data_IF_642254175340
#
_entry.id   IF_642254175340
#
_cell.length_a   1.000
_cell.length_b   1.000
_cell.length_c   1.000
_cell.angle_alpha   90.00
_cell.angle_beta   90.00
_cell.angle_gamma   90.00
#
_symmetry.space_group_name_H-M   'P 1'
#
loop_
_entity.id
_entity.type
_entity.pdbx_description
1 polymer ?
#
# COMPACT_ATOMS: atom_id res chain seq x y z
N UNK A 1 -20.30 -5.87 18.77
CA UNK A 1 -18.94 -6.53 18.74
C UNK A 1 -18.74 -8.56 18.37
N UNK A 2 -18.26 -8.64 17.51
CA UNK A 2 -17.96 -9.97 16.59
C UNK A 2 -17.40 -11.03 18.06
N UNK A 3 -16.58 -10.42 19.05
CA UNK A 3 -15.37 -11.07 19.82
C UNK A 3 -14.41 -11.47 18.96
N UNK A 4 -14.15 -11.33 17.80
CA UNK A 4 -13.03 -11.60 16.72
C UNK A 4 -12.03 -10.58 16.54
N UNK A 5 -10.83 -11.03 17.18
CA UNK A 5 -9.77 -10.37 16.16
C UNK A 5 -9.94 -9.38 15.20
N UNK A 6 -9.18 -8.11 15.23
CA UNK A 6 -9.29 -7.07 13.75
C UNK A 6 -7.87 -7.22 13.21
N UNK A 7 -7.03 -7.67 12.54
CA UNK A 7 -5.74 -7.12 12.26
C UNK A 7 -5.88 -6.37 10.30
N UNK A 8 -5.83 -4.86 10.70
CA UNK A 8 -6.21 -4.22 9.22
C UNK A 8 -4.55 -3.57 8.82
N UNK A 9 -4.21 -3.82 7.54
CA UNK A 9 -2.92 -3.02 7.39
C UNK A 9 -3.75 -2.41 5.73
N UNK A 10 -3.73 -0.95 6.19
CA UNK A 10 -3.75 0.40 5.62
C UNK A 10 -3.11 0.04 4.57
N UNK A 11 -3.56 0.99 3.27
CA UNK A 11 -2.77 0.62 2.11
C UNK A 11 -3.08 2.01 1.22
N UNK A 12 -4.23 2.92 1.09
CA UNK A 12 -4.75 3.67 0.27
C UNK A 12 -4.35 5.12 1.17
N UNK A 13 -5.29 6.18 0.44
CA UNK A 13 -4.94 7.81 1.09
C UNK A 13 -4.77 7.83 2.29
N UNK A 14 -5.57 6.90 3.17
CA UNK A 14 -5.56 7.05 4.52
C UNK A 14 -4.31 6.46 5.70
N UNK A 15 -3.58 5.75 4.95
CA UNK A 15 -2.08 5.73 4.81
C UNK A 15 -1.05 6.43 4.75
N UNK A 16 -1.42 7.31 3.84
CA UNK A 16 -0.45 8.09 3.05
C UNK A 16 -0.54 9.64 3.85
N UNK A 17 -1.88 9.56 4.92
CA UNK A 17 -2.40 10.58 6.08
C UNK A 17 -1.62 10.04 7.58
N UNK A 18 -1.33 8.91 7.64
CA UNK A 18 -0.82 8.88 8.27
C UNK A 18 0.98 8.88 8.16
N UNK A 19 1.46 8.43 7.01
CA UNK A 19 2.91 8.87 6.60
C UNK A 19 2.80 10.70 7.06
N UNK A 20 2.33 11.65 7.36
CA UNK A 20 2.35 12.75 7.40
C UNK A 20 1.41 13.43 6.17
N UNK A 21 1.46 13.42 4.85
CA UNK A 21 0.58 14.09 3.92
C UNK A 21 -0.64 14.02 3.97
N UNK A 22 -1.33 15.88 4.46
CA UNK A 22 -2.21 16.23 4.87
C UNK A 22 -3.21 17.33 3.77
N UNK A 23 -2.55 17.33 2.63
CA UNK A 23 -3.39 18.07 1.52
C UNK A 23 -4.03 17.32 0.66
N UNK A 24 -4.12 15.86 1.21
CA UNK A 24 -5.04 14.76 0.63
C UNK A 24 -5.97 14.33 1.48
N UNK A 25 -7.28 14.86 1.01
CA UNK A 25 -8.34 14.40 2.28
C UNK A 25 -8.69 12.63 1.26
N UNK A 26 -9.71 12.60 2.65
CA UNK A 26 -10.37 10.78 2.24
C UNK A 26 -11.19 10.55 3.38
N UNK A 27 -11.71 9.94 2.35
CA UNK A 27 -12.78 9.43 3.32
C UNK A 27 -13.00 7.79 3.59
N UNK A 28 -12.55 7.30 2.79
CA UNK A 28 -12.14 5.90 2.69
C UNK A 28 -11.27 5.39 3.29
N UNK A 29 -11.48 3.95 3.56
CA UNK A 29 -10.55 3.06 4.43
C UNK A 29 -10.19 1.73 3.40
N UNK A 30 -9.00 2.13 2.69
CA UNK A 30 -8.76 1.13 1.94
C UNK A 30 -7.42 0.22 2.68
N UNK A 31 -8.10 -1.03 2.61
CA UNK A 31 -6.39 -1.96 3.49
C UNK A 31 -7.06 -3.53 3.20
N UNK A 32 -5.93 -4.33 3.78
CA UNK A 32 -5.95 -5.76 3.98
C UNK A 32 -6.94 -6.06 5.09
N UNK A 33 -7.40 -6.92 5.46
CA UNK A 33 -8.57 -7.24 6.76
C UNK A 33 -8.18 -8.55 6.84
N UNK A 34 -7.19 -9.06 7.95
CA UNK A 34 -7.41 -10.66 8.42
C UNK A 34 -8.63 -10.19 9.59
N UNK A 35 -9.85 -11.18 9.54
CA UNK A 35 -10.43 -11.41 9.97
C UNK A 35 -12.03 -10.77 10.35
N UNK A 36 -13.31 -10.71 10.36
CA UNK A 36 -14.45 -10.92 9.64
C UNK A 36 -14.78 -9.80 8.78
N UNK A 37 -14.35 -10.06 7.85
CA UNK A 37 -14.74 -9.05 6.77
C UNK A 37 -16.05 -8.19 6.57
N UNK A 38 -17.20 -9.31 6.39
CA UNK A 38 -18.40 -8.77 6.35
C UNK A 38 -18.93 -7.79 7.67
N UNK A 39 -18.84 -8.64 8.42
CA UNK A 39 -19.73 -7.79 9.96
C UNK A 39 -18.43 -6.33 9.89
N UNK A 40 -17.65 -6.50 9.68
CA UNK A 40 -16.57 -5.26 9.53
C UNK A 40 -16.93 -3.91 8.52
N UNK A 41 -17.42 -4.87 7.38
CA UNK A 41 -17.55 -3.35 5.98
C UNK A 41 -19.32 -3.02 6.77
N UNK A 42 -19.87 -3.67 6.87
CA UNK A 42 -21.22 -3.63 7.38
C UNK A 42 -21.53 -2.89 8.29
N UNK A 43 -20.26 -2.63 9.50
CA UNK A 43 -20.44 -1.75 10.53
C UNK A 43 -19.86 -0.14 10.09
N UNK A 44 -18.40 -0.30 9.22
CA UNK A 44 -18.33 0.65 8.89
C UNK A 44 -19.48 1.89 7.56
N UNK A 45 -19.90 0.84 7.41
CA UNK A 45 -21.12 1.56 6.27
C UNK A 45 -22.27 2.02 7.04
N UNK A 46 -22.71 1.45 8.13
CA UNK A 46 -23.42 1.92 9.05
C UNK A 46 -22.96 3.09 9.65
N UNK A 47 -21.95 3.39 9.89
CA UNK A 47 -21.62 4.87 9.98
C UNK A 47 -20.84 5.23 9.73
N UNK A 48 -21.06 5.38 8.21
CA UNK A 48 -20.95 6.62 7.08
C UNK A 48 -19.87 6.38 6.67
N UNK A 49 -18.79 5.37 6.96
CA UNK A 49 -17.61 5.59 6.70
C UNK A 49 -17.34 4.09 4.99
N UNK A 50 -16.56 4.94 3.93
CA UNK A 50 -16.78 4.10 3.25
C UNK A 50 -15.59 3.18 3.24
N UNK A 51 -15.39 2.23 2.26
CA UNK A 51 -14.54 1.19 2.70
C UNK A 51 -14.12 0.16 1.58
N UNK A 52 -12.73 -0.14 1.46
CA UNK A 52 -12.46 -0.64 0.24
C UNK A 52 -11.27 -2.10 1.07
N UNK A 53 -11.99 -3.11 1.42
CA UNK A 53 -10.97 -4.10 2.19
C UNK A 53 -11.03 -4.94 1.24
N UNK A 54 -10.00 -6.13 1.66
CA UNK A 54 -9.58 -7.34 1.07
C UNK A 54 -9.06 -8.36 1.76
N UNK A 55 -9.23 -9.79 1.59
CA UNK A 55 -8.10 -10.23 2.46
C UNK A 55 -7.11 -10.20 1.65
N UNK A 56 -6.91 -10.06 0.59
CA UNK A 56 -5.38 -10.22 0.01
C UNK A 56 -5.39 -8.46 -1.21
N UNK A 57 -4.49 -7.79 -0.60
CA UNK A 57 -4.12 -6.70 -1.75
C UNK A 57 -2.97 -7.04 -2.81
N UNK A 58 -2.55 -7.95 -2.65
CA UNK A 58 -2.13 -8.50 -3.78
C UNK A 58 -2.21 -8.56 -5.18
N UNK A 59 -4.01 -9.31 -5.01
CA UNK A 59 -5.07 -10.01 -5.93
C UNK A 59 -5.49 -8.60 -6.79
N UNK A 60 -5.39 -7.64 -5.72
CA UNK A 60 -5.88 -5.79 -6.19
C UNK A 60 -5.22 -5.31 -7.94
N UNK A 61 -4.47 -6.69 -8.28
CA UNK A 61 -3.32 -6.17 -9.54
C UNK A 61 -2.58 -7.16 -9.74
N UNK A 62 -2.58 -7.22 -11.18
CA UNK A 62 -1.73 -8.71 -11.50
C UNK A 62 -0.27 -8.48 -11.11
N UNK A 63 -0.09 -7.66 -10.86
CA UNK A 63 1.07 -7.56 -10.33
C UNK A 63 1.07 -7.53 -9.02
N UNK A 64 1.76 -8.75 -8.23
CA UNK A 64 1.82 -9.06 -7.25
C UNK A 64 2.32 -7.88 -6.17
N UNK A 65 1.96 -7.57 -4.64
CA UNK A 65 2.86 -7.20 -3.76
C UNK A 65 4.40 -7.59 -3.69
N UNK A 66 5.44 -7.11 -3.45
CA UNK A 66 6.53 -7.85 -2.30
C UNK A 66 6.60 -8.22 -1.71
N UNK A 67 7.29 -9.97 -1.74
CA UNK A 67 6.65 -11.35 -0.77
C UNK A 67 7.42 -10.15 1.04
N UNK A 68 6.96 -10.49 1.57
CA UNK A 68 7.00 -10.73 2.74
C UNK A 68 6.40 -8.80 3.39
N UNK A 69 5.64 -8.10 2.26
CA UNK A 69 4.77 -6.81 2.55
C UNK A 69 4.20 -6.64 4.10
N UNK A 70 3.66 -8.14 4.42
CA UNK A 70 2.86 -8.73 5.60
C UNK A 70 3.58 -8.17 6.85
N UNK A 71 4.81 -8.94 6.80
CA UNK A 71 6.26 -8.72 7.96
C UNK A 71 6.78 -7.77 8.18
N UNK A 72 6.78 -6.60 7.03
CA UNK A 72 7.04 -6.11 7.18
C UNK A 72 6.55 -4.10 7.54
N UNK A 73 5.28 -4.48 7.89
CA UNK A 73 4.12 -3.61 7.81
C UNK A 73 4.72 -3.39 9.60
N UNK A 74 3.97 -1.76 10.20
CA UNK A 74 4.46 -1.25 11.24
C UNK A 74 3.30 -0.97 11.60
N UNK A 75 3.46 -1.23 13.39
CA UNK A 75 1.86 -0.78 13.90
C UNK A 75 1.94 0.21 14.24
N UNK A 76 0.40 0.95 14.38
CA UNK A 76 -0.40 2.12 14.38
C UNK A 76 -0.95 1.88 15.76
N UNK A 77 -1.77 0.92 15.97
CA UNK A 77 -2.34 0.71 17.14
C UNK A 77 -2.60 -0.95 17.09
N UNK A 78 -1.64 -1.14 18.42
CA UNK A 78 -1.77 -2.52 19.13
C UNK A 78 -2.42 -2.88 19.94
N UNK A 79 -3.72 -3.19 20.39
CA UNK A 79 -4.90 -4.03 21.10
C UNK A 79 -5.13 -5.33 21.11
N UNK A 80 -5.25 -5.70 21.99
CA UNK A 80 -5.57 -7.46 22.43
C UNK A 80 -6.86 -8.03 20.89
N UNK A 81 -7.59 -6.95 20.64
CA UNK A 81 -9.11 -7.38 19.47
C UNK A 81 -8.60 -6.27 18.72
N UNK A 82 -7.39 -5.50 18.33
CA UNK A 82 -7.85 -4.35 17.30
C UNK A 82 -6.60 -4.06 16.96
N UNK A 83 -5.52 -4.90 15.74
CA UNK A 83 -4.07 -4.17 15.06
C UNK A 83 -4.82 -3.63 14.17
N UNK A 84 -4.13 -2.34 14.15
CA UNK A 84 -3.83 -1.74 12.70
C UNK A 84 -2.50 -1.27 12.18
N UNK A 85 -2.45 -1.57 11.03
CA UNK A 85 -0.75 -1.64 10.48
C UNK A 85 -1.17 -0.49 9.25
N UNK A 86 0.74 -0.14 9.27
CA UNK A 86 0.94 1.08 8.16
C UNK A 86 1.83 0.06 7.40
N UNK A 87 1.60 -0.01 5.61
CA UNK A 87 2.68 -1.17 4.89
C UNK A 87 3.97 0.08 5.21
N UNK A 88 5.09 -1.09 4.95
CA UNK A 88 6.42 -0.16 5.32
C UNK A 88 6.74 0.78 3.83
N UNK A 89 7.40 2.17 3.99
CA UNK A 89 7.05 2.90 2.83
C UNK A 89 7.48 2.35 1.24
N UNK A 90 8.16 1.65 1.08
CA UNK A 90 8.72 0.87 0.08
C UNK A 90 7.78 0.23 -0.50
N UNK A 91 6.92 0.05 0.30
CA UNK A 91 6.01 -1.62 0.21
C UNK A 91 5.00 -0.29 -0.69
N UNK A 92 4.26 0.95 0.11
CA UNK A 92 3.66 1.84 -0.22
C UNK A 92 3.55 2.06 -1.62
N UNK A 93 4.92 2.20 -2.04
CA UNK A 93 5.10 2.81 -3.11
C UNK A 93 4.87 2.15 -4.48
N UNK A 94 5.46 0.88 -3.95
CA UNK A 94 4.80 -0.47 -5.21
C UNK A 94 3.52 -0.34 -5.72
N UNK A 95 3.12 -0.56 -3.74
CA UNK A 95 1.68 -0.97 -4.17
C UNK A 95 0.45 0.84 -5.32
N UNK A 96 1.60 1.80 -4.90
CA UNK A 96 0.88 3.02 -5.86
C UNK A 96 1.17 3.10 -7.34
N UNK A 97 2.63 2.27 -7.82
CA UNK A 97 3.08 2.30 -9.01
C UNK A 97 2.48 0.77 -9.72
N UNK A 98 2.03 0.39 -9.15
CA UNK A 98 1.20 -0.82 -10.18
C UNK A 98 -0.47 -0.26 -10.33
N UNK A 99 -0.80 1.13 -10.44
CA UNK A 99 -1.69 1.25 -10.69
C UNK A 99 -1.31 2.14 -11.40
N UNK A 100 -0.09 3.49 -10.89
CA UNK A 100 0.71 4.00 -12.01
C UNK A 100 -0.11 5.23 -12.04
N UNK A 101 -1.50 5.22 -11.94
CA UNK A 101 -1.94 7.06 -12.36
C UNK A 101 -1.25 7.99 -11.78
N UNK A 102 -1.58 9.24 -12.74
CA UNK A 102 -0.68 10.54 -12.23
C UNK A 102 -0.67 10.54 -10.50
N UNK A 103 -2.15 10.50 -9.88
CA UNK A 103 -2.36 10.87 -8.63
C UNK A 103 -1.82 10.18 -7.58
N UNK A 104 -1.01 8.38 -8.04
CA UNK A 104 -0.19 7.57 -7.40
C UNK A 104 0.55 7.74 -7.56
N UNK A 105 1.09 8.08 -8.43
CA UNK A 105 2.78 8.26 -9.03
C UNK A 105 3.01 9.99 -7.94
N UNK A 106 2.47 11.07 -7.60
CA UNK A 106 2.51 11.96 -6.71
C UNK A 106 2.30 11.46 -5.27
N UNK A 107 1.60 10.41 -5.05
CA UNK A 107 1.40 10.20 -3.46
C UNK A 107 2.78 9.13 -3.35
N UNK A 108 3.34 8.45 -4.21
CA UNK A 108 4.86 7.66 -3.91
C UNK A 108 6.03 8.45 -3.96
N UNK A 109 5.64 9.53 -5.08
CA UNK A 109 7.04 10.63 -4.84
C UNK A 109 7.11 11.41 -3.56
N UNK A 110 5.67 12.12 -2.82
CA UNK A 110 5.77 12.35 -1.38
C UNK A 110 6.54 11.60 -0.40
N UNK A 111 6.13 10.22 -0.35
CA UNK A 111 6.45 8.95 0.20
C UNK A 111 7.94 8.60 0.14
N UNK A 112 8.51 8.63 -0.78
CA UNK A 112 10.03 8.11 -1.44
C UNK A 112 10.70 9.86 -0.72
N UNK A 113 10.31 10.88 -0.84
CA UNK A 113 11.07 12.27 -0.29
C UNK A 113 10.77 12.51 1.08
N UNK A 114 9.80 11.75 1.93
CA UNK A 114 9.68 11.83 3.41
C UNK A 114 10.54 10.83 4.29
N UNK A 115 10.55 10.04 3.33
CA UNK A 115 11.58 8.74 3.88
C UNK A 115 12.90 8.51 3.67
N UNK A 116 13.31 9.53 2.40
CA UNK A 116 14.74 9.15 1.60
C UNK A 116 14.95 7.70 1.03
N UNK A 117 13.88 7.14 0.58
CA UNK A 117 13.83 5.70 -0.37
C UNK A 117 14.53 6.50 -1.55
N UNK A 118 15.69 5.04 -1.70
CA UNK A 118 16.64 4.75 -2.58
C UNK A 118 16.18 4.64 -4.21
N UNK A 119 16.54 4.83 -5.12
CA UNK A 119 16.11 3.94 -6.71
C UNK A 119 16.57 2.93 -6.54
N UNK A 120 17.32 2.15 -5.62
CA UNK A 120 17.58 0.88 -5.64
C UNK A 120 16.47 -0.20 -4.36
N UNK A 121 15.92 1.13 -3.85
CA UNK A 121 15.19 0.32 -2.87
C UNK A 121 13.86 0.16 -3.81
N UNK A 122 13.30 1.09 -4.61
CA UNK A 122 12.50 0.69 -5.17
C UNK A 122 12.63 -0.36 -6.61
N UNK A 123 13.70 -0.16 -7.28
CA UNK A 123 13.84 -1.24 -7.94
C UNK A 123 14.03 -2.92 -7.33
N UNK A 124 14.72 -2.95 -5.96
CA UNK A 124 14.70 -4.02 -5.74
C UNK A 124 13.03 -4.94 -5.16
N UNK A 125 12.44 -3.80 -4.62
CA UNK A 125 11.28 -4.06 -4.29
C UNK A 125 10.48 -4.62 -5.97
N UNK A 126 10.42 -3.63 -6.53
CA UNK A 126 9.73 -4.11 -8.08
C UNK A 126 10.07 -5.31 -8.39
N UNK A 127 11.35 -5.94 -8.45
CA UNK A 127 11.84 -6.97 -9.34
C UNK A 127 11.39 -7.98 -8.68
N UNK A 128 11.10 -8.03 -7.08
CA UNK A 128 10.74 -8.90 -6.16
C UNK A 128 9.18 -9.83 -6.23
N UNK A 129 8.59 -7.98 -6.88
CA UNK A 129 7.32 -7.99 -6.91
C UNK A 129 6.55 -8.87 -8.21
N UNK A 130 7.65 -8.53 -9.28
CA UNK A 130 7.63 -8.94 -10.80
C UNK A 130 7.74 -10.11 -10.76
N UNK A 131 8.83 -10.52 -9.98
CA UNK A 131 9.22 -12.40 -9.33
C UNK A 131 8.22 -13.06 -8.76
N UNK A 132 7.06 -12.49 -8.18
CA UNK A 132 6.08 -13.11 -7.32
C UNK A 132 4.62 -13.54 -8.34
N UNK A 133 4.89 -12.58 -9.44
CA UNK A 133 3.77 -12.04 -10.40
C UNK A 133 3.68 -13.39 -11.58
N UNK A 134 2.25 -13.49 -11.59
CA UNK A 134 2.18 -14.44 -12.74
C UNK A 134 2.49 -13.80 -13.98
N UNK A 135 3.24 -14.44 -15.32
CA UNK A 135 3.65 -14.02 -16.34
C UNK A 135 2.46 -13.20 -17.43
N UNK A 136 2.47 -11.94 -17.02
CA UNK A 136 1.67 -10.79 -18.18
C UNK A 136 2.21 -9.78 -18.50
N UNK A 137 1.50 -9.10 -19.78
CA UNK A 137 2.09 -7.99 -20.30
C UNK A 137 2.18 -7.03 -19.28
N UNK A 138 0.99 -6.71 -18.50
CA UNK A 138 1.27 -6.05 -16.99
C UNK A 138 2.51 -6.32 -16.63
N UNK A 139 3.49 -6.68 -16.47
CA UNK A 139 4.68 -6.98 -15.51
C UNK A 139 5.26 -5.79 -16.80
N UNK A 140 5.50 -5.86 -17.60
CA UNK A 140 6.09 -5.25 -18.60
C UNK A 140 5.37 -3.45 -18.60
N UNK A 141 4.55 -3.36 -18.79
CA UNK A 141 3.72 -1.78 -18.56
C UNK A 141 4.24 -1.49 -16.72
N UNK A 142 4.14 -2.06 -16.07
CA UNK A 142 4.40 -1.97 -14.37
C UNK A 142 5.87 -1.42 -14.48
N UNK A 143 7.01 -2.31 -14.91
CA UNK A 143 8.39 -1.98 -15.05
C UNK A 143 8.92 -0.99 -15.53
N UNK A 144 8.58 -0.26 -16.37
CA UNK A 144 8.15 0.76 -17.34
C UNK A 144 7.65 1.70 -16.07
N UNK A 145 6.65 1.85 -15.93
CA UNK A 145 6.42 2.90 -14.87
C UNK A 145 7.12 2.98 -13.88
N UNK A 146 7.92 1.68 -13.47
CA UNK A 146 8.67 1.77 -12.18
C UNK A 146 10.22 2.58 -13.01
N UNK A 147 10.54 2.01 -13.96
CA UNK A 147 11.67 2.82 -14.57
C UNK A 147 11.12 4.76 -15.13
N UNK A 148 10.33 4.99 -15.32
CA UNK A 148 10.00 6.33 -15.54
C UNK A 148 9.80 7.14 -14.25
N UNK A 149 9.35 6.72 -12.82
CA UNK A 149 9.44 7.04 -11.88
C UNK A 149 10.78 7.71 -11.45
N UNK A 150 11.35 6.51 -11.36
CA UNK A 150 12.98 6.52 -10.87
C UNK A 150 13.81 7.18 -11.56
N UNK A 151 13.56 7.82 -12.60
CA UNK A 151 14.24 8.96 -13.55
C UNK A 151 13.99 10.00 -12.85
N UNK A 152 12.96 10.29 -12.26
CA UNK A 152 12.45 11.82 -11.69
C UNK A 152 13.10 11.96 -10.43
N UNK A 153 13.77 10.73 -9.38
CA UNK A 153 14.37 10.64 -8.56
C UNK A 153 15.44 11.27 -8.68
N UNK A 154 15.93 11.90 -7.65
CA UNK A 154 17.76 12.37 -7.93
C UNK A 154 18.93 11.09 -7.83
N UNK A 155 19.83 10.96 -8.76
CA UNK A 155 20.97 10.04 -8.91
C UNK A 155 21.30 9.31 -7.42
N UNK A 156 21.50 10.20 -6.18
CA UNK A 156 22.06 10.01 -5.11
C UNK A 156 21.27 11.20 -4.46
N UNK A 157 20.34 10.19 -3.32
CA UNK A 157 20.10 11.03 -2.12
C UNK A 157 21.46 9.75 -0.90
N UNK A 158 22.68 10.64 -1.54
CA UNK A 158 24.05 9.93 -0.43
C UNK A 158 23.48 10.51 1.17
#
# INVERSE_FOLDING_TARGET
TTGQPIDLLLVGALALQCYGFRDRYTNDVDGELTGPLHPLVAFLSAEGVPADLTQDISGWSIVAMPPGYRDRATDLVSHPNLRIRLLEPVDFVIAKLRRGIELDLDDALYVVRRFQISRSDIEQAAAAAIAASPEDTALFLFQKTVELFCRQLPEQML
#
